data_IF_451050560918
#
_entry.id   IF_451050560918
#
_cell.length_a   1.000
_cell.length_b   1.000
_cell.length_c   1.000
_cell.angle_alpha   90.00
_cell.angle_beta   90.00
_cell.angle_gamma   90.00
#
_symmetry.space_group_name_H-M   'P 1'
#
loop_
_entity.id
_entity.type
_entity.pdbx_description
1 polymer ?
#
# COMPACT_ATOMS: atom_id res chain seq x y z
N UNK A 1 0.25 -14.70 21.97
CA UNK A 1 -0.05 -14.75 20.42
C UNK A 1 -1.66 -15.43 19.79
N UNK A 2 -2.49 -13.89 19.09
CA UNK A 2 -3.73 -14.83 19.26
C UNK A 2 -3.81 -15.36 17.84
N UNK A 3 -4.87 -15.90 17.60
CA UNK A 3 -5.35 -16.21 16.31
C UNK A 3 -5.70 -14.79 15.32
N UNK A 4 -5.61 -14.52 14.27
CA UNK A 4 -5.23 -14.08 13.15
C UNK A 4 -6.78 -13.37 12.93
N UNK A 5 -7.46 -12.37 13.17
CA UNK A 5 -8.98 -11.63 13.19
C UNK A 5 -9.22 -11.49 11.88
N UNK A 6 -10.78 -11.09 11.37
CA UNK A 6 -10.96 -10.74 9.86
C UNK A 6 -10.02 -9.89 9.27
N UNK A 7 -9.81 -9.89 8.06
CA UNK A 7 -9.24 -9.06 7.33
C UNK A 7 -9.24 -7.33 7.33
N UNK A 8 -10.79 -7.43 6.96
CA UNK A 8 -10.99 -6.07 7.31
C UNK A 8 -11.00 -5.41 8.67
N UNK A 9 -10.89 -6.05 9.75
CA UNK A 9 -10.71 -5.19 11.14
C UNK A 9 -9.40 -4.82 11.10
N UNK A 10 -8.42 -5.50 10.54
CA UNK A 10 -6.99 -5.30 10.40
C UNK A 10 -6.34 -3.88 10.18
N UNK A 11 -7.31 -4.25 9.08
CA UNK A 11 -6.87 -3.09 7.72
C UNK A 11 -7.74 -1.45 8.03
N UNK A 12 -8.94 -2.11 8.83
CA UNK A 12 -9.99 -0.81 9.32
C UNK A 12 -8.32 -0.27 10.72
N UNK A 13 -7.75 -1.50 11.52
CA UNK A 13 -6.65 -0.61 12.34
C UNK A 13 -5.58 0.20 11.86
N UNK A 14 -4.88 -0.43 10.81
CA UNK A 14 -4.14 0.54 10.01
C UNK A 14 -4.44 1.80 9.02
N UNK A 15 -5.68 1.99 8.60
CA UNK A 15 -6.70 3.31 8.68
C UNK A 15 -6.89 3.80 9.78
N UNK A 16 -7.10 3.72 10.69
CA UNK A 16 -6.95 4.47 11.41
C UNK A 16 -5.56 4.73 12.02
N UNK A 17 -4.65 4.03 12.32
CA UNK A 17 -2.75 4.41 12.63
C UNK A 17 -2.86 5.18 11.71
N UNK A 18 -3.33 5.22 10.32
CA UNK A 18 -2.10 6.35 9.47
C UNK A 18 -3.37 7.76 9.41
N UNK A 19 -4.58 7.58 10.02
CA UNK A 19 -5.25 8.67 10.02
C UNK A 19 -4.94 9.53 11.33
N UNK A 20 -4.43 8.73 12.13
CA UNK A 20 -4.03 9.97 13.83
C UNK A 20 -2.30 9.57 13.83
N UNK A 21 -1.44 8.96 12.42
CA UNK A 21 0.20 9.31 13.05
C UNK A 21 0.12 8.15 13.98
N UNK A 22 -0.19 7.25 14.55
CA UNK A 22 0.12 6.46 15.64
C UNK A 22 0.06 5.11 15.49
N UNK A 23 1.27 4.73 15.75
CA UNK A 23 1.57 3.32 15.01
C UNK A 23 0.80 2.12 16.04
N UNK A 24 0.48 1.18 15.87
CA UNK A 24 0.17 0.13 16.26
C UNK A 24 0.99 -1.20 16.45
N UNK A 25 0.96 -1.98 17.40
CA UNK A 25 1.62 -3.04 17.26
C UNK A 25 1.63 -4.22 16.43
N UNK A 26 2.53 -4.16 15.50
CA UNK A 26 3.10 -5.25 14.53
C UNK A 26 2.21 -6.80 14.68
N UNK A 27 1.68 -6.82 13.67
CA UNK A 27 0.81 -7.67 13.45
C UNK A 27 1.09 -9.45 13.53
N UNK A 28 2.55 -9.31 13.09
CA UNK A 28 3.63 -10.34 13.13
C UNK A 28 3.70 -10.70 14.48
N UNK A 29 4.23 -9.77 15.44
CA UNK A 29 3.76 -10.25 16.91
C UNK A 29 2.94 -10.15 17.79
N UNK A 30 1.80 -10.15 17.42
CA UNK A 30 0.33 -10.33 18.23
C UNK A 30 -0.11 -11.55 17.29
N UNK A 31 -0.22 -11.90 16.11
CA UNK A 31 -1.02 -13.40 15.74
C UNK A 31 -0.36 -14.47 15.34
N UNK A 32 -0.79 -15.57 15.77
CA UNK A 32 -0.45 -16.63 15.50
C UNK A 32 -1.15 -16.66 13.71
N UNK A 33 -0.25 -17.17 12.51
CA UNK A 33 -0.63 -17.24 11.46
C UNK A 33 -0.86 -15.91 10.22
N UNK A 34 -0.18 -14.53 10.76
CA UNK A 34 0.06 -13.78 9.91
C UNK A 34 1.45 -14.01 9.08
N UNK A 35 1.30 -14.36 8.07
CA UNK A 35 2.09 -14.59 6.43
C UNK A 35 2.18 -13.73 5.73
N UNK A 36 2.89 -14.16 4.59
CA UNK A 36 2.89 -12.65 3.30
C UNK A 36 1.14 -12.82 3.25
N UNK A 37 0.62 -14.01 2.81
CA UNK A 37 -1.08 -14.16 2.18
C UNK A 37 -1.70 -13.67 2.92
N UNK A 38 -1.19 -13.43 3.99
CA UNK A 38 -2.40 -12.79 5.34
C UNK A 38 -2.23 -11.18 4.68
N UNK A 39 -0.96 -10.45 5.02
CA UNK A 39 -0.19 -9.32 4.88
C UNK A 39 -1.04 -9.10 3.35
N UNK A 40 -0.93 -9.69 2.23
CA UNK A 40 -1.80 -8.84 1.15
C UNK A 40 -3.30 -9.09 1.26
N UNK A 41 -3.47 -10.21 1.82
CA UNK A 41 -5.03 -10.16 2.23
C UNK A 41 -5.62 -8.27 2.80
N UNK A 42 -5.21 -8.23 3.85
CA UNK A 42 -5.37 -7.20 4.82
C UNK A 42 -5.12 -5.73 3.52
N UNK A 43 -4.21 -5.79 2.75
CA UNK A 43 -4.08 -4.77 1.91
C UNK A 43 -4.85 -4.57 1.23
N UNK A 44 -5.53 -5.32 0.47
CA UNK A 44 -6.44 -6.10 -0.42
C UNK A 44 -7.91 -5.04 0.64
N UNK A 45 -8.03 -5.60 1.46
CA UNK A 45 -9.10 -5.31 1.91
C UNK A 45 -9.29 -3.62 2.73
N UNK A 46 -8.19 -3.29 3.11
CA UNK A 46 -7.49 -1.77 2.95
C UNK A 46 -7.82 -1.02 1.93
N UNK A 47 -7.58 -1.44 0.72
CA UNK A 47 -7.77 -0.48 -0.81
C UNK A 47 -9.15 -0.76 -1.24
N UNK A 48 -9.67 -1.52 -0.52
CA UNK A 48 -11.61 -2.06 -1.16
C UNK A 48 -12.04 -0.53 -0.02
N UNK A 49 -11.71 -0.91 1.16
CA UNK A 49 -12.63 0.57 1.95
C UNK A 49 -11.79 1.49 1.75
N UNK A 50 -11.03 2.24 1.12
CA UNK A 50 -10.49 3.08 1.01
C UNK A 50 -11.32 3.80 -0.71
N UNK A 51 -11.49 2.91 -1.80
CA UNK A 51 -12.42 2.88 -2.95
C UNK A 51 -13.94 3.11 -2.03
N UNK A 52 -14.52 2.35 -1.00
CA UNK A 52 -15.70 2.45 -1.21
C UNK A 52 -16.17 3.91 -0.31
N UNK A 53 -14.90 4.56 -0.12
CA UNK A 53 -15.15 6.24 0.22
C UNK A 53 -14.70 7.14 -0.83
N UNK A 54 -14.50 6.56 -2.12
CA UNK A 54 -14.37 7.75 -3.58
C UNK A 54 -12.25 7.54 -3.54
N UNK A 55 -12.38 7.07 -2.90
CA UNK A 55 -10.43 7.55 -3.03
C UNK A 55 -10.44 6.63 -4.32
N UNK A 56 -9.29 7.29 -5.14
CA UNK A 56 -8.55 6.56 -6.56
C UNK A 56 -7.32 5.80 -6.30
N UNK A 57 -7.33 4.64 -7.04
CA UNK A 57 -5.45 4.48 -7.19
C UNK A 57 -5.65 4.81 -8.64
N UNK A 58 -3.70 5.65 -7.86
CA UNK A 58 -3.33 6.11 -9.48
C UNK A 58 -2.16 5.13 -9.74
N UNK A 59 -1.49 4.31 -9.46
CA UNK A 59 -0.46 3.23 -9.58
C UNK A 59 -0.54 2.34 -8.14
N UNK A 60 1.10 1.63 -8.66
CA UNK A 60 1.60 0.60 -7.79
C UNK A 60 2.97 1.11 -6.94
N UNK A 61 3.59 0.82 -6.26
CA UNK A 61 5.27 0.86 -6.16
C UNK A 61 5.55 -0.43 -5.58
N UNK A 62 6.72 -0.57 -5.87
CA UNK A 62 7.74 -2.01 -5.37
C UNK A 62 8.67 -1.47 -4.66
N UNK A 63 9.06 -2.43 -3.81
CA UNK A 63 9.65 -2.12 -2.58
C UNK A 63 10.52 -3.52 -2.46
N UNK A 64 11.29 -3.52 -1.78
CA UNK A 64 12.65 -4.92 -1.45
C UNK A 64 13.53 -5.13 -3.05
N UNK A 65 13.86 -4.06 -3.46
CA UNK A 65 14.15 -4.76 -5.06
C UNK A 65 15.66 -4.68 -4.95
N UNK A 66 16.59 -4.45 -4.29
CA UNK A 66 17.89 -4.78 -3.80
C UNK A 66 17.82 -6.00 -2.91
N UNK A 67 18.70 -6.83 -3.67
CA UNK A 67 18.77 -8.21 -3.31
C UNK A 67 19.53 -8.26 -1.79
N UNK A 68 20.35 -7.31 -1.72
CA UNK A 68 21.20 -7.28 -0.27
C UNK A 68 19.90 -6.69 0.95
N UNK A 69 18.96 -6.05 0.46
CA UNK A 69 18.03 -5.77 1.75
C UNK A 69 17.00 -6.94 1.91
N UNK A 70 16.42 -7.66 0.36
CA UNK A 70 15.86 -8.30 0.77
C UNK A 70 16.79 -10.02 1.61
N UNK A 71 17.88 -10.05 1.53
CA UNK A 71 18.77 -11.04 2.67
C UNK A 71 19.07 -10.51 4.09
N UNK A 72 18.92 -8.91 4.11
CA UNK A 72 19.13 -8.38 5.28
C UNK A 72 17.72 -8.69 6.17
N UNK A 73 16.42 -8.46 5.19
CA UNK A 73 15.08 -8.61 6.47
C UNK A 73 14.60 -9.91 5.68
N UNK A 74 15.26 -10.90 5.37
CA UNK A 74 14.86 -12.20 4.86
C UNK A 74 13.58 -12.59 4.37
N UNK A 75 13.16 -11.32 2.97
CA UNK A 75 12.34 -11.66 2.46
C UNK A 75 12.69 -12.23 1.26
N UNK A 76 11.85 -13.36 0.67
CA UNK A 76 12.57 -14.09 -0.76
C UNK A 76 12.62 -12.99 -2.27
N UNK A 77 11.40 -11.89 -2.28
CA UNK A 77 10.74 -11.50 -3.70
C UNK A 77 10.56 -9.91 -2.84
N UNK A 78 10.62 -8.91 -4.12
CA UNK A 78 9.94 -7.90 -4.04
C UNK A 78 8.62 -7.63 -3.31
N UNK A 79 7.96 -6.41 -2.75
CA UNK A 79 6.70 -6.30 -2.44
C UNK A 79 5.95 -5.27 -3.31
N UNK A 80 4.72 -5.25 -3.16
CA UNK A 80 4.22 -4.06 -3.68
C UNK A 80 2.94 -3.36 -3.14
N UNK A 81 3.00 -2.03 -3.03
CA UNK A 81 2.06 -1.12 -2.19
C UNK A 81 0.85 -0.60 -3.28
N UNK A 82 0.05 -0.45 -3.29
CA UNK A 82 -1.06 0.80 -3.82
C UNK A 82 -0.83 2.17 -3.79
N UNK A 83 -0.83 2.83 -4.78
CA UNK A 83 -1.00 4.46 -4.81
C UNK A 83 -2.28 4.65 -4.60
N UNK A 84 -2.56 5.53 -3.76
CA UNK A 84 -3.90 6.56 -4.15
C UNK A 84 -3.25 8.22 -4.86
N UNK A 85 -4.43 8.95 -4.73
CA UNK A 85 -4.27 10.35 -5.22
C UNK A 85 -4.11 10.71 -4.25
N UNK A 86 -4.09 10.71 -2.92
CA UNK A 86 -3.94 11.45 -1.64
C UNK A 86 -2.47 11.18 -1.50
N UNK A 87 -1.51 10.48 -1.34
CA UNK A 87 -0.53 10.31 -1.49
C UNK A 87 0.62 11.35 -2.51
N UNK A 88 -0.03 11.37 -3.62
CA UNK A 88 0.71 12.69 -4.48
C UNK A 88 1.33 14.60 -3.61
N UNK A 89 2.56 15.03 -3.98
CA UNK A 89 2.65 15.90 -3.27
C UNK A 89 3.12 16.74 -4.90
N UNK A 90 3.16 17.97 -4.84
CA UNK A 90 3.05 18.43 -6.14
C UNK A 90 4.62 19.18 -5.56
N UNK A 91 5.19 19.26 -6.83
CA UNK A 91 6.93 19.77 -6.22
C UNK A 91 6.41 21.52 -6.05
N UNK A 92 7.86 21.93 -4.87
CA UNK A 92 7.15 22.84 -4.32
C UNK A 92 6.19 23.05 -2.80
N UNK A 93 5.25 22.20 -3.09
CA UNK A 93 4.11 21.42 -1.90
C UNK A 93 5.18 21.43 -1.06
N UNK A 94 4.26 22.11 0.29
CA UNK A 94 5.27 21.96 2.04
C UNK A 94 4.45 20.42 2.42
N UNK A 95 5.33 19.40 2.79
CA UNK A 95 4.70 18.41 3.45
C UNK A 95 4.52 18.65 4.70
N UNK A 96 3.26 18.23 5.42
CA UNK A 96 3.05 18.49 7.23
C UNK A 96 3.27 17.27 7.11
N UNK A 97 4.43 17.31 8.07
CA UNK A 97 4.93 15.79 8.79
C UNK A 97 4.18 15.56 9.86
N UNK A 98 3.98 16.85 10.72
CA UNK A 98 2.57 16.45 11.80
C UNK A 98 1.38 15.16 11.43
N UNK A 99 1.34 14.82 9.91
CA UNK A 99 0.21 14.07 9.56
C UNK A 99 0.92 12.59 9.25
N UNK A 100 2.23 12.60 9.76
CA UNK A 100 2.87 11.19 8.97
C UNK A 100 3.73 10.70 10.35
N UNK A 101 3.93 9.22 10.44
CA UNK A 101 4.49 8.63 11.37
C UNK A 101 5.71 8.78 10.63
N UNK A 102 6.87 8.58 11.90
CA UNK A 102 8.57 8.40 11.42
C UNK A 102 8.81 8.55 9.54
N UNK A 103 8.52 9.60 8.93
CA UNK A 103 8.67 9.50 7.79
C UNK A 103 9.87 9.38 7.38
N UNK A 104 10.15 8.70 5.96
CA UNK A 104 11.54 8.38 5.17
C UNK A 104 11.23 8.73 4.08
N UNK A 105 12.84 9.54 3.03
CA UNK A 105 12.81 9.56 1.84
C UNK A 105 13.98 8.50 0.81
N UNK A 106 12.91 8.23 -0.06
CA UNK A 106 13.66 7.13 -0.91
C UNK A 106 13.71 8.20 -2.54
N UNK A 107 14.69 7.72 -3.17
CA UNK A 107 14.95 8.50 -4.57
C UNK A 107 14.16 7.00 -5.36
N UNK A 108 13.36 7.14 -6.08
CA UNK A 108 12.83 6.00 -6.92
C UNK A 108 12.64 6.86 -8.60
N UNK A 109 12.51 6.16 -9.06
CA UNK A 109 12.22 6.44 -11.34
C UNK A 109 10.78 5.64 -10.77
N UNK A 110 9.81 6.73 -11.49
CA UNK A 110 8.55 5.85 -12.19
C UNK A 110 8.19 5.76 -13.37
N UNK A 111 7.25 5.17 -13.79
CA UNK A 111 7.12 4.65 -15.07
C UNK A 111 5.54 5.31 -15.24
N UNK A 112 5.05 5.94 -16.41
CA UNK A 112 3.88 6.16 -17.10
C UNK A 112 3.56 4.66 -17.71
N UNK A 113 2.49 4.42 -17.69
CA UNK A 113 1.76 2.95 -18.67
C UNK A 113 1.36 3.63 -19.49
N UNK A 114 1.31 3.32 -21.28
CA UNK A 114 0.86 4.14 -21.73
C UNK A 114 -0.55 3.30 -22.32
N UNK A 115 -0.95 2.05 -21.91
CA UNK A 115 -1.24 1.04 -21.83
C UNK A 115 -1.39 -0.31 -20.42
N UNK A 116 -2.15 -0.51 -20.16
CA UNK A 116 -2.87 -1.64 -18.92
C UNK A 116 -1.48 -3.00 -19.41
N UNK A 117 -0.80 -2.91 -18.78
CA UNK A 117 0.51 -4.43 -18.76
C UNK A 117 -0.49 -5.58 -18.54
N UNK A 118 -1.45 -5.87 -18.95
CA UNK A 118 -1.70 -7.25 -18.96
C UNK A 118 -3.12 -7.65 -18.33
N UNK A 119 -3.75 -8.87 -18.04
CA UNK A 119 -4.63 -9.07 -17.28
C UNK A 119 -3.98 -9.94 -16.01
N UNK A 120 -3.66 -8.90 -14.61
CA UNK A 120 -3.47 -9.92 -13.83
C UNK A 120 -4.58 -10.25 -13.43
N UNK A 121 -4.32 -11.60 -12.62
CA UNK A 121 -5.92 -12.07 -11.62
C UNK A 121 -6.84 -11.48 -10.95
N UNK A 122 -6.74 -10.43 -10.59
CA UNK A 122 -7.51 -9.32 -9.94
C UNK A 122 -8.02 -8.01 -10.77
N UNK A 123 -8.18 -8.15 -12.18
CA UNK A 123 -8.11 -7.06 -13.26
C UNK A 123 -10.00 -6.99 -13.76
N UNK A 124 -10.58 -7.37 -13.34
CA UNK A 124 -12.03 -7.25 -13.95
C UNK A 124 -12.70 -6.07 -14.41
N UNK A 125 -12.52 -4.32 -13.44
CA UNK A 125 -13.43 -3.79 -13.53
C UNK A 125 -12.17 -2.40 -13.33
N UNK A 126 -10.92 -1.80 -13.76
CA UNK A 126 -9.88 -0.87 -13.97
C UNK A 126 -9.83 -0.50 -14.93
N UNK A 127 -9.93 -1.36 -15.94
CA UNK A 127 -9.78 -0.77 -17.54
C UNK A 127 -10.82 0.70 -18.09
N UNK A 128 -10.80 1.57 -17.58
CA UNK A 128 -11.07 2.85 -18.00
C UNK A 128 -10.69 3.81 -17.21
N UNK A 129 -9.52 4.36 -18.12
CA UNK A 129 -9.03 6.40 -17.82
C UNK A 129 -10.05 7.28 -17.93
N UNK A 130 -10.32 7.80 -17.13
CA UNK A 130 -10.67 9.40 -17.12
C UNK A 130 -10.78 9.94 -18.66
N UNK A 131 -11.85 10.09 -19.16
CA UNK A 131 -12.00 11.11 -20.21
C UNK A 131 -11.18 12.64 -19.95
N UNK A 132 -10.15 12.69 -21.32
CA UNK A 132 -9.20 13.59 -21.02
C UNK A 132 -7.74 13.51 -20.44
N UNK A 133 -7.31 12.15 -20.03
CA UNK A 133 -6.09 12.17 -19.70
C UNK A 133 -5.28 12.02 -20.98
N UNK A 134 -3.98 12.21 -21.08
CA UNK A 134 -2.93 13.04 -22.38
C UNK A 134 -2.59 11.55 -23.11
#
# INVERSE_FOLDING_TARGET
>A
MENLPPVRELAAQLLQAQATATPIQPFSERFTGYDTAAAYSIQQALVEQKLAQGHVIIGKKIGFTSEKLRRQFNVDEPDYGVLFEDCVLMEHEPLEIDKLYSPRVEAEIAFVLKCTCGTWPFTSSWASPPPGAP
#
